data_IF_933203107309
#
_entry.id   IF_933203107309
#
_cell.length_a   1.000
_cell.length_b   1.000
_cell.length_c   1.000
_cell.angle_alpha   90.00
_cell.angle_beta   90.00
_cell.angle_gamma   90.00
#
_symmetry.space_group_name_H-M   'P 1'
#
loop_
_entity.id
_entity.type
_entity.pdbx_description
1 polymer ?
#
# COMPACT_ATOMS: atom_id res chain seq x y z
N UNK A 1 -9.56 5.56 20.18
CA UNK A 1 -10.21 5.32 21.17
C UNK A 1 -11.59 5.31 20.90
N UNK A 2 -12.58 6.06 20.22
CA UNK A 2 -13.68 6.62 20.25
C UNK A 2 -13.80 5.28 19.04
N UNK A 3 -13.51 5.07 18.27
CA UNK A 3 -14.12 3.96 17.20
C UNK A 3 -14.62 3.02 17.67
N UNK A 4 -13.12 2.09 18.99
CA UNK A 4 -13.47 1.02 19.24
C UNK A 4 -14.67 0.93 20.89
N UNK A 5 -14.67 2.22 21.18
CA UNK A 5 -16.19 2.65 21.90
C UNK A 5 -17.18 2.43 21.38
N UNK A 6 -17.61 3.08 20.28
CA UNK A 6 -18.69 3.08 19.34
C UNK A 6 -18.88 1.70 18.26
N UNK A 7 -18.09 1.31 17.99
CA UNK A 7 -18.26 -0.02 16.83
C UNK A 7 -17.59 -1.20 18.08
N UNK A 8 -18.54 -2.45 18.62
CA UNK A 8 -18.01 -3.44 19.06
C UNK A 8 -17.97 -4.19 17.88
N UNK A 9 -16.62 -5.12 18.09
CA UNK A 9 -16.37 -6.54 17.63
C UNK A 9 -14.93 -6.34 17.66
N UNK A 10 -14.44 -7.46 16.58
CA UNK A 10 -13.19 -7.53 16.32
C UNK A 10 -12.54 -7.44 15.30
N UNK A 11 -12.05 -6.40 14.97
CA UNK A 11 -11.62 -5.90 13.30
C UNK A 11 -9.87 -4.83 13.87
N UNK A 12 -9.08 -5.06 12.89
CA UNK A 12 -8.05 -4.02 12.39
C UNK A 12 -8.71 -2.33 12.17
N UNK A 13 -7.82 -1.78 12.89
CA UNK A 13 -7.64 -0.29 12.55
C UNK A 13 -6.39 0.06 11.70
N UNK A 14 -6.34 -0.06 10.55
CA UNK A 14 -5.25 0.57 10.22
C UNK A 14 -5.32 1.65 9.71
N UNK A 15 -3.99 2.61 10.26
CA UNK A 15 -3.87 4.14 9.81
C UNK A 15 -2.75 4.45 8.73
N UNK A 16 -3.44 4.87 8.25
CA UNK A 16 -3.00 6.05 7.09
C UNK A 16 -2.76 7.44 7.43
N UNK A 17 -1.86 8.07 7.63
CA UNK A 17 -2.01 9.74 8.63
C UNK A 17 -0.32 10.18 8.36
N UNK A 18 0.20 9.72 7.27
CA UNK A 18 1.59 10.52 7.02
C UNK A 18 2.56 10.13 7.60
N UNK A 19 3.81 10.92 7.74
CA UNK A 19 4.84 10.55 7.97
C UNK A 19 4.86 10.39 9.49
N UNK A 20 5.48 9.39 10.13
CA UNK A 20 5.61 9.45 11.96
C UNK A 20 7.20 9.04 12.48
N UNK A 21 6.79 9.57 13.58
CA UNK A 21 7.98 9.22 14.14
C UNK A 21 7.42 8.02 15.35
N UNK A 22 8.63 7.63 16.02
CA UNK A 22 8.53 6.13 16.82
C UNK A 22 7.79 7.10 18.00
N UNK A 23 7.45 8.13 18.32
CA UNK A 23 7.12 8.70 19.20
C UNK A 23 5.21 8.19 18.97
N UNK A 24 4.95 8.92 18.20
CA UNK A 24 3.77 9.16 16.96
C UNK A 24 3.61 7.51 17.08
N UNK A 25 3.98 6.68 16.33
CA UNK A 25 3.72 5.20 16.26
C UNK A 25 3.09 4.65 17.33
N UNK A 26 3.98 4.72 18.53
CA UNK A 26 3.65 4.20 19.66
C UNK A 26 2.44 4.68 20.64
N UNK A 27 2.02 6.31 20.04
CA UNK A 27 0.94 7.08 20.53
C UNK A 27 -0.68 6.83 19.70
N UNK A 28 -0.28 6.18 18.57
CA UNK A 28 -1.30 5.99 17.51
C UNK A 28 -1.68 4.46 18.15
N UNK A 29 -0.96 3.60 18.11
CA UNK A 29 -1.29 2.30 18.85
C UNK A 29 -1.89 2.12 20.12
N UNK A 30 -1.52 3.45 21.25
CA UNK A 30 -1.92 3.46 22.41
C UNK A 30 -3.41 4.02 22.00
N UNK A 31 -3.87 4.72 21.47
CA UNK A 31 -5.40 4.82 20.99
C UNK A 31 -6.01 3.84 20.52
N UNK A 32 -5.82 2.38 19.92
CA UNK A 32 -5.89 1.29 19.80
C UNK A 32 -5.72 1.22 17.95
N UNK A 33 -5.42 1.74 17.58
CA UNK A 33 -4.71 1.30 16.20
C UNK A 33 -4.47 0.08 16.00
N UNK A 34 -3.98 -0.43 14.84
CA UNK A 34 -3.74 -2.20 15.03
C UNK A 34 -2.28 -1.93 14.22
N UNK A 35 -2.59 -1.54 13.32
CA UNK A 35 -1.62 -1.34 12.14
C UNK A 35 -1.51 -0.26 11.54
N UNK A 36 -0.37 0.19 10.54
CA UNK A 36 -0.46 1.71 10.08
C UNK A 36 0.16 1.06 8.86
N UNK A 37 0.16 1.49 7.36
CA UNK A 37 0.10 1.98 6.17
C UNK A 37 1.03 2.73 5.90
N UNK A 38 2.17 2.60 5.20
CA UNK A 38 2.88 3.63 4.76
C UNK A 38 3.90 2.76 3.67
N UNK A 39 3.96 3.89 2.61
CA UNK A 39 4.65 2.94 1.65
C UNK A 39 5.71 3.96 0.86
N UNK A 40 7.29 3.02 0.66
CA UNK A 40 8.09 3.83 -0.49
C UNK A 40 7.60 3.62 -1.65
N UNK A 41 7.34 4.53 -2.50
CA UNK A 41 6.68 4.40 -4.11
C UNK A 41 7.88 4.39 -4.68
N UNK A 42 7.50 3.57 -5.73
CA UNK A 42 8.44 3.98 -7.07
C UNK A 42 8.98 5.37 -7.24
N UNK A 43 9.67 5.15 -7.53
CA UNK A 43 11.07 6.47 -8.04
C UNK A 43 10.08 7.60 -6.92
N UNK A 44 9.84 7.67 -5.64
CA UNK A 44 9.76 8.66 -4.32
C UNK A 44 11.05 9.64 -4.76
N UNK A 45 11.01 10.70 -5.01
CA UNK A 45 11.55 11.63 -5.47
C UNK A 45 12.59 12.22 -6.59
N UNK A 46 11.88 11.39 -7.20
CA UNK A 46 12.03 11.43 -9.37
C UNK A 46 10.32 11.76 -9.78
N UNK A 47 9.73 11.09 -9.45
CA UNK A 47 8.24 11.03 -9.95
C UNK A 47 7.00 11.77 -8.89
N UNK A 48 7.93 12.33 -7.70
CA UNK A 48 6.98 13.14 -6.42
C UNK A 48 8.14 13.94 -5.92
N UNK A 49 7.59 15.12 -5.50
CA UNK A 49 8.35 16.15 -4.74
C UNK A 49 8.75 15.28 -3.31
N UNK A 50 8.64 14.19 -2.56
CA UNK A 50 8.90 13.75 -1.50
C UNK A 50 10.32 13.20 -1.46
N UNK A 51 10.79 13.35 -0.59
CA UNK A 51 11.82 12.72 0.18
C UNK A 51 11.99 11.29 0.53
N UNK A 52 12.43 10.52 -0.50
CA UNK A 52 12.44 8.86 0.37
C UNK A 52 13.10 8.81 1.47
N UNK A 53 14.06 9.72 2.24
CA UNK A 53 14.64 9.00 3.30
C UNK A 53 13.40 9.62 4.35
N UNK A 54 12.58 10.16 3.88
CA UNK A 54 11.55 10.90 5.33
C UNK A 54 10.13 9.37 5.33
N UNK A 55 9.66 9.30 4.06
CA UNK A 55 9.68 7.94 4.21
C UNK A 55 9.97 6.58 4.68
N UNK A 56 10.90 6.50 4.03
CA UNK A 56 12.02 4.80 5.19
C UNK A 56 11.81 5.20 6.73
N UNK A 57 12.40 6.25 6.98
CA UNK A 57 12.46 6.63 8.28
C UNK A 57 11.12 6.46 9.08
N UNK A 58 9.75 6.58 8.83
CA UNK A 58 8.26 6.36 8.67
C UNK A 58 7.97 4.96 8.75
N UNK A 59 8.22 4.41 7.67
CA UNK A 59 8.09 2.65 7.77
C UNK A 59 9.51 1.97 9.29
N UNK A 60 10.12 2.28 9.21
CA UNK A 60 10.94 2.29 10.14
C UNK A 60 10.82 2.38 11.28
N UNK A 61 9.90 3.18 11.58
CA UNK A 61 9.29 3.81 12.93
C UNK A 61 8.12 3.11 12.97
N UNK A 62 7.12 2.47 12.23
CA UNK A 62 6.04 1.83 11.95
C UNK A 62 6.78 0.21 12.60
N UNK A 63 7.96 -0.25 12.11
CA UNK A 63 7.86 -1.37 12.27
C UNK A 63 9.22 -1.65 13.34
N UNK A 64 9.57 -0.63 14.05
CA UNK A 64 10.09 -0.37 15.24
C UNK A 64 9.03 -0.88 16.34
N UNK A 65 7.06 -0.46 16.02
CA UNK A 65 6.87 -0.29 17.06
C UNK A 65 5.89 -1.18 17.56
N UNK A 66 4.68 -1.13 18.26
CA UNK A 66 3.41 -2.18 18.11
C UNK A 66 2.79 -2.57 17.09
N UNK A 67 2.76 -1.80 16.13
CA UNK A 67 2.30 -1.42 14.94
C UNK A 67 2.46 -2.36 14.09
N UNK A 68 1.45 -3.13 13.41
CA UNK A 68 1.54 -4.28 12.10
C UNK A 68 1.77 -3.15 10.95
N UNK A 69 3.05 -3.14 10.24
CA UNK A 69 3.60 -2.76 9.08
C UNK A 69 2.84 -3.53 7.66
N UNK A 70 1.49 -2.24 7.37
CA UNK A 70 0.99 -2.61 6.03
C UNK A 70 1.47 -1.85 4.83
N UNK A 71 2.32 -2.35 4.34
CA UNK A 71 2.69 -1.72 2.48
C UNK A 71 2.45 -1.89 0.85
N UNK A 72 2.81 -1.74 0.58
CA UNK A 72 2.50 -1.97 -1.37
C UNK A 72 3.59 -1.70 -2.21
N UNK A 73 3.79 -2.34 -3.32
CA UNK A 73 4.11 -1.87 -4.55
C UNK A 73 3.45 -1.31 -5.37
N UNK A 74 3.58 0.67 -5.22
CA UNK A 74 2.53 1.54 -5.86
C UNK A 74 3.77 2.40 -5.79
N UNK A 75 2.91 3.20 -7.34
CA UNK A 75 2.16 3.21 -7.99
C UNK A 75 2.80 2.56 -9.39
N UNK A 76 2.24 1.45 -10.09
CA UNK A 76 2.93 0.45 -10.57
C UNK A 76 2.54 0.89 -12.09
N UNK A 77 3.90 1.59 -13.20
CA UNK A 77 3.03 2.07 -14.24
C UNK A 77 4.02 0.85 -15.38
N UNK A 78 3.95 1.27 -16.87
CA UNK A 78 4.57 0.79 -17.65
C UNK A 78 6.06 0.72 -17.68
N UNK A 79 6.63 1.91 -17.22
CA UNK A 79 7.85 2.35 -17.46
C UNK A 79 8.66 1.57 -16.18
N UNK A 80 8.22 0.92 -15.32
CA UNK A 80 8.72 0.41 -14.46
C UNK A 80 9.69 -0.47 -14.37
N UNK A 81 10.65 -1.24 -14.50
CA UNK A 81 11.86 -2.04 -14.38
C UNK A 81 11.40 -3.37 -13.52
N UNK A 82 11.52 -4.49 -13.97
CA UNK A 82 11.53 -5.32 -12.75
C UNK A 82 12.39 -5.94 -11.61
N UNK A 83 13.65 -4.85 -11.60
CA UNK A 83 14.41 -4.90 -10.72
C UNK A 83 14.06 -3.35 -9.77
N UNK A 84 13.52 -2.34 -10.19
CA UNK A 84 12.58 -1.59 -9.26
C UNK A 84 11.21 -2.14 -8.37
N UNK A 85 10.41 -3.27 -9.35
CA UNK A 85 9.32 -4.09 -8.83
C UNK A 85 9.95 -4.64 -7.58
N UNK A 86 11.01 -5.50 -7.75
CA UNK A 86 11.51 -6.60 -7.34
C UNK A 86 12.59 -6.12 -5.61
N UNK A 87 13.27 -4.65 -5.82
CA UNK A 87 13.14 -3.35 -4.62
C UNK A 87 12.61 -3.56 -3.82
N UNK A 88 10.85 -3.02 -4.52
CA UNK A 88 9.80 -2.67 -3.57
C UNK A 88 9.17 -3.56 -2.80
N UNK A 89 9.76 -4.82 -3.64
CA UNK A 89 8.79 -5.87 -2.77
C UNK A 89 9.63 -6.24 -1.69
N UNK A 90 10.96 -6.88 -1.90
CA UNK A 90 11.94 -7.20 -0.74
C UNK A 90 11.92 -5.95 0.32
N UNK A 91 12.19 -4.73 -0.01
CA UNK A 91 12.43 -3.39 1.11
C UNK A 91 11.14 -4.06 1.92
N UNK A 92 10.17 -3.74 1.12
CA UNK A 92 8.49 -4.49 2.74
C UNK A 92 8.73 -5.51 3.48
N UNK A 93 9.56 -6.72 2.90
CA UNK A 93 9.76 -7.98 3.53
C UNK A 93 10.86 -7.88 4.33
N UNK A 94 11.65 -6.81 3.80
CA UNK A 94 13.14 -6.60 5.40
C UNK A 94 12.65 -5.82 6.14
N UNK A 95 11.62 -4.66 5.95
CA UNK A 95 11.35 -4.22 6.68
C UNK A 95 9.74 -4.71 7.80
N UNK A 96 9.43 -6.15 7.69
CA UNK A 96 9.14 -6.94 8.62
C UNK A 96 7.38 -6.30 8.36
N UNK A 97 6.79 -6.19 6.89
CA UNK A 97 5.72 -5.77 6.76
C UNK A 97 5.02 -7.23 6.70
N UNK A 98 3.76 -6.84 7.41
CA UNK A 98 2.80 -8.20 7.38
C UNK A 98 1.46 -8.40 6.42
N UNK A 99 1.54 -7.30 5.97
CA UNK A 99 0.81 -7.08 4.71
C UNK A 99 1.44 -6.24 3.15
N UNK A 100 1.15 -6.85 2.60
CA UNK A 100 2.02 -6.30 0.82
C UNK A 100 0.60 -6.49 0.28
N UNK A 101 0.80 -6.20 -1.13
CA UNK A 101 -0.02 -5.63 -2.42
C UNK A 101 0.46 -5.39 -3.34
N UNK A 102 0.04 -5.07 -4.36
CA UNK A 102 0.46 -3.92 -5.76
C UNK A 102 -0.64 -3.09 -5.86
N UNK A 103 -0.53 -2.17 -6.62
CA UNK A 103 -0.80 -0.91 -6.87
C UNK A 103 -0.60 -0.56 -8.22
N UNK A 104 -1.21 -0.53 -9.17
CA UNK A 104 -1.46 -0.12 -10.91
C UNK A 104 -1.57 1.48 -11.09
N UNK A 105 -0.86 1.92 -11.20
CA UNK A 105 -0.95 3.96 -11.53
C UNK A 105 -2.36 3.88 -12.54
N UNK A 106 -3.36 4.70 -11.83
CA UNK A 106 -4.48 5.31 -12.19
C UNK A 106 -4.33 6.82 -12.26
N UNK A 107 -4.37 7.04 -13.96
CA UNK A 107 -3.73 8.18 -14.13
C UNK A 107 -5.10 9.73 -13.71
N UNK A 108 -4.93 10.58 -12.95
CA UNK A 108 -5.38 11.66 -12.44
C UNK A 108 -5.29 12.43 -13.45
N UNK A 109 -6.42 13.33 -13.91
CA UNK A 109 -6.27 14.04 -15.04
C UNK A 109 -5.81 15.83 -14.52
N UNK A 110 -5.00 16.74 -15.13
CA UNK A 110 -3.73 17.47 -14.45
C UNK A 110 -2.31 17.30 -13.46
N UNK A 111 -2.57 16.15 -13.25
CA UNK A 111 -1.52 15.41 -12.36
C UNK A 111 -0.06 15.14 -13.53
N UNK A 112 1.13 15.30 -13.17
CA UNK A 112 2.22 15.31 -14.08
C UNK A 112 2.64 14.07 -14.79
N UNK A 113 1.96 12.64 -14.09
CA UNK A 113 1.89 11.26 -14.70
C UNK A 113 0.45 10.69 -14.85
N UNK A 114 -0.52 11.84 -15.74
CA UNK A 114 -1.46 11.87 -16.61
C UNK A 114 -1.09 10.42 -17.70
N UNK A 115 -0.15 11.44 -18.44
CA UNK A 115 0.06 10.78 -19.73
C UNK A 115 1.25 9.59 -20.00
N UNK A 116 1.64 8.94 -18.56
CA UNK A 116 2.79 8.07 -18.58
C UNK A 116 1.85 6.44 -18.66
N UNK A 117 0.98 6.52 -18.58
CA UNK A 117 -0.11 5.08 -19.21
C UNK A 117 -0.37 4.50 -17.60
N UNK A 118 -1.00 3.38 -18.51
CA UNK A 118 -1.12 2.06 -17.06
C UNK A 118 -0.34 0.62 -17.61
N UNK A 119 -0.14 0.16 -16.40
CA UNK A 119 0.15 -1.58 -16.95
C UNK A 119 -0.90 -2.22 -17.24
N UNK A 120 -1.04 -3.35 -18.29
CA UNK A 120 -2.02 -4.53 -18.38
C UNK A 120 -2.26 -5.29 -17.01
N UNK A 121 -3.22 -5.38 -16.64
CA UNK A 121 -3.99 -6.71 -16.10
C UNK A 121 -3.46 -7.70 -15.80
N UNK A 122 -2.59 -8.15 -16.51
CA UNK A 122 -1.63 -9.34 -17.03
C UNK A 122 -0.25 -9.23 -16.63
N UNK A 123 0.19 -8.21 -16.26
CA UNK A 123 1.32 -7.74 -16.07
C UNK A 123 1.51 -7.36 -14.47
N UNK A 124 0.37 -6.65 -14.33
CA UNK A 124 -0.08 -6.22 -12.64
C UNK A 124 -0.49 -7.98 -12.13
N UNK A 125 -0.94 -9.02 -12.36
CA UNK A 125 -1.28 -9.99 -12.11
C UNK A 125 0.10 -11.23 -12.04
N UNK A 126 0.54 -10.74 -12.68
CA UNK A 126 2.26 -11.36 -12.98
C UNK A 126 3.07 -10.70 -11.85
N UNK A 127 3.05 -9.68 -11.33
CA UNK A 127 3.75 -9.19 -10.40
C UNK A 127 3.01 -9.30 -9.06
N UNK A 128 1.68 -9.51 -9.20
CA UNK A 128 1.35 -9.66 -7.46
C UNK A 128 1.77 -11.55 -7.44
N UNK A 129 1.88 -12.26 -8.55
CA UNK A 129 1.90 -13.44 -8.11
C UNK A 129 3.34 -13.87 -7.99
N UNK A 130 4.49 -12.63 -8.09
CA UNK A 130 5.89 -12.70 -7.64
C UNK A 130 5.58 -12.53 -6.43
N UNK A 131 5.38 -11.48 -5.72
CA UNK A 131 5.22 -10.95 -4.81
C UNK A 131 4.78 -12.38 -4.22
N UNK A 132 3.35 -13.24 -3.87
CA UNK A 132 2.83 -13.82 -3.21
C UNK A 132 4.27 -15.12 -3.15
N UNK A 133 4.38 -15.36 -3.74
CA UNK A 133 5.14 -16.83 -3.85
C UNK A 133 6.85 -16.00 -3.25
N UNK A 134 7.24 -14.79 -3.16
CA UNK A 134 8.44 -14.45 -2.34
C UNK A 134 8.00 -13.95 -1.05
N UNK A 135 7.11 -13.11 -0.82
CA UNK A 135 6.63 -13.37 0.34
C UNK A 135 5.88 -14.12 1.68
N UNK A 136 5.79 -15.47 0.68
CA UNK A 136 4.96 -16.79 1.35
C UNK A 136 4.14 -16.48 2.57
N UNK A 137 4.55 -16.83 3.59
CA UNK A 137 3.65 -16.78 5.31
C UNK A 137 4.08 -15.92 5.66
N UNK A 138 4.94 -14.22 5.30
CA UNK A 138 5.16 -13.55 6.09
C UNK A 138 4.14 -12.07 5.60
N UNK A 139 3.36 -12.22 4.76
CA UNK A 139 2.48 -11.58 4.52
C UNK A 139 1.11 -12.23 4.85
N UNK A 140 0.71 -12.03 5.97
CA UNK A 140 -1.10 -12.41 6.45
C UNK A 140 -1.97 -12.09 5.43
N UNK A 141 -1.91 -10.69 5.12
CA UNK A 141 -2.47 -10.15 3.92
C UNK A 141 -2.01 -9.57 2.71
N UNK A 142 -2.39 -9.82 1.05
CA UNK A 142 -1.94 -9.21 0.16
C UNK A 142 -3.23 -8.84 -1.19
N UNK A 143 -3.17 -7.57 -1.16
CA UNK A 143 -4.07 -7.12 -2.12
C UNK A 143 -4.03 -6.69 -3.20
N UNK A 144 -4.61 -6.27 -4.00
CA UNK A 144 -4.66 -5.62 -5.72
C UNK A 144 -5.47 -4.57 -5.59
N UNK A 145 -4.67 -3.66 -6.18
CA UNK A 145 -5.50 -2.04 -6.75
C UNK A 145 -5.41 -2.12 -8.09
N UNK A 146 -6.41 -1.11 -8.71
CA UNK A 146 -7.40 -1.87 -8.32
C UNK A 146 -8.30 -3.35 -8.30
N UNK A 147 -9.03 -3.45 -7.33
CA UNK A 147 -9.31 -4.73 -7.06
C UNK A 147 -10.33 -5.51 -8.20
N UNK A 148 -9.41 -6.49 -8.74
CA UNK A 148 -9.95 -7.45 -9.95
C UNK A 148 -10.27 -8.93 -9.41
N UNK A 149 -11.37 -9.81 -9.95
CA UNK A 149 -11.37 -11.22 -9.13
C UNK A 149 -10.67 -11.78 -9.85
N UNK A 150 -9.46 -11.37 -10.65
CA UNK A 150 -8.24 -12.46 -11.03
C UNK A 150 -7.04 -12.41 -9.99
N UNK A 151 -6.93 -10.97 -9.34
CA UNK A 151 -6.32 -11.33 -8.08
C UNK A 151 -6.47 -12.17 -7.00
N UNK A 152 -7.44 -12.60 -6.76
CA UNK A 152 -7.55 -13.94 -5.97
C UNK A 152 -7.02 -15.19 -6.77
N UNK A 153 -6.60 -15.23 -8.13
CA UNK A 153 -6.01 -16.49 -8.59
C UNK A 153 -4.45 -16.38 -8.84
N UNK A 154 -4.23 -14.67 -8.51
CA UNK A 154 -2.80 -14.57 -8.49
C UNK A 154 -2.15 -14.42 -7.17
N UNK A 155 -3.16 -15.33 -6.43
CA UNK A 155 -2.12 -15.01 -4.74
C UNK A 155 -2.93 -13.95 -3.72
N UNK A 156 -3.75 -13.26 -4.31
CA UNK A 156 -4.43 -12.45 -3.44
C UNK A 156 -5.21 -12.86 -2.02
N UNK A 157 -5.54 -12.60 -0.96
CA UNK A 157 -6.25 -13.17 -0.28
C UNK A 157 -7.46 -11.57 0.17
N UNK A 158 -7.35 -10.56 0.11
CA UNK A 158 -7.73 -9.91 0.42
C UNK A 158 -8.44 -8.34 -0.52
N UNK A 159 -9.19 -8.11 -0.38
CA UNK A 159 -9.95 -7.01 -1.19
C UNK A 159 -10.00 -5.85 -0.72
N UNK A 160 -9.52 -4.93 -1.26
CA UNK A 160 -10.10 -3.31 -0.67
C UNK A 160 -11.43 -2.95 -1.31
N UNK A 161 -12.57 -2.56 -0.56
CA UNK A 161 -13.68 -1.70 -0.89
C UNK A 161 -13.66 -0.49 -0.30
N UNK A 162 -13.62 0.46 -1.38
CA UNK A 162 -13.46 1.88 -0.97
C UNK A 162 -14.92 2.40 -0.69
N UNK A 163 -15.21 3.37 0.53
CA UNK A 163 -16.34 3.76 0.62
C UNK A 163 -15.91 5.36 0.67
N UNK A 164 -17.06 6.16 -0.20
CA UNK A 164 -16.58 7.56 -0.16
C UNK A 164 -15.67 8.57 -1.22
N UNK A 165 -16.17 9.50 -1.40
CA UNK A 165 -15.42 10.50 -2.47
C UNK A 165 -13.55 9.91 -2.70
N UNK A 166 -13.61 9.17 -4.09
CA UNK A 166 -11.98 8.52 -4.13
C UNK A 166 -11.29 9.41 -5.09
N UNK A 167 -10.66 10.64 -5.41
CA UNK A 167 -10.06 11.03 -6.30
C UNK A 167 -9.30 10.30 -7.65
N UNK A 168 -9.27 9.28 -7.68
CA UNK A 168 -9.36 8.36 -8.37
C UNK A 168 -10.58 7.68 -9.30
N UNK A 169 -11.55 7.97 -8.79
CA UNK A 169 -12.85 7.33 -9.40
C UNK A 169 -13.49 8.62 -10.40
N UNK A 170 -12.97 8.04 -11.05
CA UNK A 170 -12.76 9.52 -12.75
C UNK A 170 -14.10 8.91 -13.62
N UNK A 171 -14.76 8.38 -13.14
CA UNK A 171 -15.98 7.65 -13.98
C UNK A 171 -17.13 8.92 -13.76
N UNK A 172 -17.85 9.29 -14.82
CA UNK A 172 -18.51 10.35 -14.87
C UNK A 172 -19.94 9.79 -14.14
N UNK A 173 -20.18 10.34 -13.04
CA UNK A 173 -21.35 9.69 -12.29
C UNK A 173 -21.21 8.64 -11.08
N UNK A 174 -20.44 8.39 -10.56
CA UNK A 174 -19.93 8.39 -9.19
C UNK A 174 -20.39 8.83 -8.40
N UNK A 175 -21.40 9.12 -7.79
CA UNK A 175 -21.83 10.21 -6.78
C UNK A 175 -22.12 9.25 -5.50
#
# INVERSE_FOLDING_TARGET
ADIRAQVPGSYEINMNVGELTPERAQAIWECGATSAYHVLRLREGEDTPFDPEVRIATIRAIAASPLLLGTCVEPIGPEHTDDELADGILFGLECGAYSGGVMARVPVPGMPLEHAGTISEDRLMQILAVERIVAGSQYESIGCHPPVERALYAGANSLTVEAGANPRDVEPGAE
#
